data_IF_417556197485
#
_entry.id   IF_417556197485
#
_cell.length_a   1.000
_cell.length_b   1.000
_cell.length_c   1.000
_cell.angle_alpha   90.00
_cell.angle_beta   90.00
_cell.angle_gamma   90.00
#
_symmetry.space_group_name_H-M   'P 1'
#
loop_
_entity.id
_entity.type
_entity.pdbx_description
1 polymer ?
#
# COMPACT_ATOMS: atom_id res chain seq x y z
N UNK A 1 35.26 22.17 -7.05
CA UNK A 1 34.57 21.73 -8.14
C UNK A 1 33.38 21.16 -6.99
N UNK A 2 31.93 21.10 -7.55
CA UNK A 2 30.91 20.45 -6.63
C UNK A 2 31.44 18.83 -6.86
N UNK A 3 31.22 18.17 -5.40
CA UNK A 3 30.99 16.68 -5.57
C UNK A 3 29.85 15.86 -6.77
N UNK A 4 30.34 14.95 -7.20
CA UNK A 4 29.28 13.63 -7.92
C UNK A 4 28.13 13.95 -7.17
N UNK A 5 27.74 14.18 -5.79
CA UNK A 5 26.31 13.95 -5.31
C UNK A 5 26.09 15.81 -5.31
N UNK A 6 25.98 16.74 -5.15
CA UNK A 6 25.73 17.76 -5.63
C UNK A 6 25.05 17.68 -7.13
N UNK A 7 25.71 17.21 -7.91
CA UNK A 7 25.08 17.43 -9.23
C UNK A 7 24.17 16.01 -9.37
N UNK A 8 23.88 15.51 -8.81
CA UNK A 8 23.16 13.89 -9.07
C UNK A 8 21.97 14.04 -8.63
N UNK A 9 21.00 14.29 -9.45
CA UNK A 9 19.67 13.76 -8.60
C UNK A 9 18.75 12.90 -8.04
N UNK A 10 18.64 13.20 -6.58
CA UNK A 10 18.00 11.31 -6.06
C UNK A 10 16.55 11.26 -6.45
N UNK A 11 15.88 11.93 -7.45
CA UNK A 11 14.76 10.97 -7.98
C UNK A 11 15.02 10.84 -9.30
N UNK A 12 15.82 11.57 -10.15
CA UNK A 12 15.81 11.02 -11.56
C UNK A 12 17.06 10.46 -12.37
N UNK A 13 18.25 10.24 -11.25
CA UNK A 13 19.53 10.25 -11.23
C UNK A 13 20.20 10.28 -12.20
N UNK A 14 19.58 11.79 -12.74
CA UNK A 14 20.28 12.07 -13.57
C UNK A 14 21.92 13.31 -13.70
N UNK A 15 22.51 13.68 -14.06
CA UNK A 15 23.17 14.83 -13.33
C UNK A 15 23.22 16.19 -14.03
N UNK A 16 21.67 16.51 -12.91
CA UNK A 16 21.38 17.45 -13.39
C UNK A 16 20.70 19.03 -12.61
N UNK A 17 21.41 18.57 -11.46
CA UNK A 17 21.03 19.43 -10.03
C UNK A 17 22.00 20.60 -10.45
N UNK A 18 21.17 22.17 -10.67
CA UNK A 18 21.99 23.59 -10.30
C UNK A 18 20.95 23.88 -9.35
N UNK A 19 22.24 24.84 -8.28
CA UNK A 19 21.25 25.47 -6.95
C UNK A 19 19.96 24.78 -6.41
N UNK A 20 19.89 23.40 -5.97
CA UNK A 20 18.92 22.75 -5.52
C UNK A 20 18.11 22.40 -5.87
N UNK A 21 17.90 22.78 -7.62
CA UNK A 21 16.71 22.11 -8.33
C UNK A 21 17.10 21.30 -9.20
N UNK A 22 16.50 20.03 -9.90
CA UNK A 22 17.14 19.61 -11.00
C UNK A 22 16.21 20.11 -12.19
N UNK A 23 17.33 19.76 -13.04
CA UNK A 23 16.64 20.82 -14.65
C UNK A 23 16.11 19.74 -15.62
N UNK A 24 16.30 18.57 -15.23
CA UNK A 24 15.56 17.34 -15.84
C UNK A 24 14.02 17.27 -15.02
N UNK A 25 13.99 16.96 -13.71
CA UNK A 25 12.94 16.38 -13.30
C UNK A 25 12.28 17.06 -12.42
N UNK A 26 12.33 18.57 -12.09
CA UNK A 26 12.09 19.71 -11.25
C UNK A 26 11.92 19.04 -9.79
N UNK A 27 12.89 18.51 -9.61
CA UNK A 27 12.88 18.03 -8.09
C UNK A 27 13.59 19.38 -7.39
N UNK A 28 13.69 19.95 -6.10
CA UNK A 28 13.98 20.75 -5.38
C UNK A 28 14.23 20.07 -3.97
N UNK A 29 15.76 19.94 -3.93
CA UNK A 29 16.53 19.96 -2.61
C UNK A 29 15.62 20.44 -1.68
N UNK A 30 15.03 19.85 -0.52
CA UNK A 30 14.69 20.37 0.77
C UNK A 30 15.44 19.26 1.87
N UNK A 31 16.75 20.15 2.67
CA UNK A 31 16.88 19.66 3.72
C UNK A 31 16.64 19.47 4.91
N UNK A 32 15.49 19.98 4.75
CA UNK A 32 14.75 19.76 6.01
C UNK A 32 13.55 18.37 5.93
N UNK A 33 13.80 17.85 4.72
CA UNK A 33 13.22 16.57 4.64
C UNK A 33 14.28 15.67 5.30
N UNK A 34 15.06 15.20 5.59
CA UNK A 34 16.15 14.22 5.78
C UNK A 34 15.80 13.89 7.56
N UNK A 35 14.67 13.04 7.50
CA UNK A 35 14.50 12.56 9.01
C UNK A 35 15.54 11.72 9.20
N UNK A 36 15.97 11.63 10.84
CA UNK A 36 17.39 10.87 11.75
C UNK A 36 17.36 9.70 10.93
N UNK A 37 16.15 9.08 10.84
CA UNK A 37 16.36 7.51 10.39
C UNK A 37 16.50 7.15 9.09
N UNK A 38 16.33 7.97 8.27
CA UNK A 38 16.53 8.02 6.93
C UNK A 38 18.12 7.67 6.54
N UNK A 39 18.17 6.38 5.86
CA UNK A 39 19.91 6.56 4.89
C UNK A 39 20.09 7.43 4.22
N UNK A 40 21.17 8.03 4.12
CA UNK A 40 21.57 8.92 2.88
C UNK A 40 21.48 8.75 1.79
N UNK A 41 20.76 9.82 0.96
CA UNK A 41 20.83 9.66 -0.84
C UNK A 41 22.15 9.00 -0.95
N UNK A 42 22.24 8.33 -2.31
CA UNK A 42 23.37 7.58 -2.93
C UNK A 42 23.93 6.94 -1.87
N UNK A 43 23.53 6.21 -0.81
CA UNK A 43 24.08 4.90 -0.12
C UNK A 43 23.60 4.05 -1.01
N UNK A 44 24.66 2.92 -1.21
CA UNK A 44 24.60 1.48 -1.73
C UNK A 44 24.03 0.82 -0.99
N UNK A 45 23.13 0.37 -1.24
CA UNK A 45 22.93 -1.14 -0.80
C UNK A 45 22.99 -2.31 -1.63
N UNK A 46 22.94 -3.62 -0.85
CA UNK A 46 23.28 -4.77 -1.52
C UNK A 46 24.04 -5.00 -3.00
N UNK A 47 25.07 -3.70 -2.55
CA UNK A 47 26.44 -3.69 -3.86
C UNK A 47 25.72 -3.19 -5.40
N UNK A 48 24.47 -3.28 -5.17
CA UNK A 48 23.68 -2.84 -6.49
C UNK A 48 22.77 -1.87 -6.82
N UNK A 49 22.31 -1.08 -5.52
CA UNK A 49 20.81 -0.70 -5.39
C UNK A 49 21.80 0.96 -4.78
N UNK A 50 21.32 1.97 -6.31
CA UNK A 50 22.27 3.26 -5.35
C UNK A 50 20.74 4.10 -5.23
N UNK A 51 20.84 4.09 -3.55
CA UNK A 51 19.31 4.82 -2.86
C UNK A 51 19.35 6.27 -3.54
N UNK A 52 18.01 6.91 -3.74
CA UNK A 52 17.68 8.33 -4.21
C UNK A 52 17.07 9.14 -2.85
N UNK A 53 15.98 9.75 -2.85
CA UNK A 53 14.80 10.34 -1.74
C UNK A 53 14.48 9.14 -0.82
N UNK A 54 13.99 9.00 0.28
CA UNK A 54 12.86 8.84 0.57
C UNK A 54 11.78 8.72 -0.06
N UNK A 55 10.66 7.92 -0.22
CA UNK A 55 9.09 8.35 -0.08
C UNK A 55 8.56 8.35 0.68
N UNK A 56 8.80 8.13 1.73
CA UNK A 56 7.67 7.89 2.88
C UNK A 56 8.31 7.24 4.40
N UNK A 57 7.69 6.91 5.42
CA UNK A 57 7.76 6.15 6.23
C UNK A 57 6.46 5.97 6.92
N UNK A 58 6.10 4.66 7.19
CA UNK A 58 4.80 4.11 8.13
C UNK A 58 5.33 3.43 8.96
N UNK A 59 4.45 2.87 10.18
CA UNK A 59 4.40 2.39 10.96
C UNK A 59 5.71 1.22 11.40
N UNK A 60 5.89 0.72 10.19
CA UNK A 60 6.64 -0.73 9.90
C UNK A 60 7.59 -0.62 9.30
N UNK A 61 7.82 0.37 7.96
CA UNK A 61 8.95 0.34 7.47
C UNK A 61 8.88 1.82 7.09
N UNK A 62 10.10 2.20 5.97
CA UNK A 62 10.95 3.33 5.27
C UNK A 62 11.07 2.72 3.66
N UNK A 63 9.78 3.77 3.15
CA UNK A 63 10.51 3.01 1.45
C UNK A 63 11.38 3.94 0.64
N UNK A 64 12.29 3.69 0.27
CA UNK A 64 13.18 4.48 -0.88
C UNK A 64 13.23 4.48 -2.24
N UNK A 65 13.27 5.67 -3.09
CA UNK A 65 13.19 5.23 -4.52
C UNK A 65 14.83 4.89 -4.70
N UNK A 66 15.33 3.90 -5.61
CA UNK A 66 16.16 3.07 -6.05
C UNK A 66 16.30 3.20 -7.55
N UNK A 67 18.04 3.05 -7.67
CA UNK A 67 18.20 2.90 -9.12
C UNK A 67 19.00 1.58 -9.13
N UNK A 68 18.86 0.79 -9.99
CA UNK A 68 19.26 -0.62 -10.07
C UNK A 68 20.61 -0.39 -10.75
N UNK A 69 21.59 -0.57 -10.28
CA UNK A 69 22.99 -0.22 -10.91
C UNK A 69 23.21 -0.94 -12.25
N UNK A 70 23.16 -2.35 -12.30
CA UNK A 70 23.01 -3.27 -13.19
C UNK A 70 22.29 -3.17 -14.40
N UNK A 71 21.29 -2.71 -14.42
CA UNK A 71 20.53 -2.93 -15.27
C UNK A 71 19.84 -1.24 -15.71
N UNK A 72 20.21 0.16 -14.98
CA UNK A 72 20.14 1.53 -14.88
C UNK A 72 18.54 1.37 -14.92
N UNK A 73 17.37 0.42 -14.65
CA UNK A 73 16.24 0.46 -13.96
C UNK A 73 15.98 1.73 -12.47
N UNK A 74 14.95 2.17 -12.51
CA UNK A 74 14.04 2.81 -11.40
C UNK A 74 13.70 1.63 -10.49
N UNK A 75 13.84 1.85 -8.99
CA UNK A 75 13.11 0.69 -8.21
C UNK A 75 12.47 1.94 -6.80
N UNK A 76 11.56 0.69 -5.86
CA UNK A 76 11.52 1.05 -4.99
C UNK A 76 12.07 0.19 -3.70
N UNK A 77 12.71 0.33 -2.34
CA UNK A 77 13.34 -0.34 -1.37
C UNK A 77 12.80 -0.25 -0.60
N UNK A 78 12.03 -1.04 -0.01
CA UNK A 78 11.20 -0.99 1.23
C UNK A 78 11.92 -1.58 3.14
N UNK A 79 12.41 -1.08 3.44
CA UNK A 79 13.21 -1.73 4.69
C UNK A 79 12.08 -1.68 5.82
N UNK A 80 12.68 -2.92 6.90
CA UNK A 80 11.71 -3.19 7.72
C UNK A 80 12.77 -2.54 8.74
N UNK A 81 11.56 -1.46 9.39
CA UNK A 81 11.76 -0.05 10.47
C UNK A 81 10.69 -0.02 11.31
N UNK A 82 10.30 -0.57 12.36
CA UNK A 82 9.20 -0.69 13.48
C UNK A 82 9.17 0.41 13.72
N UNK A 83 8.95 1.53 14.15
CA UNK A 83 9.33 3.01 14.74
C UNK A 83 9.27 2.57 16.43
N UNK A 84 8.19 1.62 16.64
CA UNK A 84 8.19 1.22 18.42
C UNK A 84 9.49 0.77 18.83
N UNK A 85 10.63 -0.18 17.99
CA UNK A 85 11.21 -1.05 18.57
C UNK A 85 13.06 -0.51 18.45
N UNK A 86 12.96 0.31 17.51
CA UNK A 86 13.91 1.07 16.99
C UNK A 86 14.30 2.73 17.49
N UNK A 87 15.55 3.06 18.02
CA UNK A 87 15.94 3.86 18.91
C UNK A 87 16.40 4.73 17.30
N UNK A 88 16.78 4.74 16.75
CA UNK A 88 17.46 5.35 15.57
C UNK A 88 18.39 4.77 14.45
N UNK A 89 19.91 4.97 13.85
CA UNK A 89 20.44 4.75 13.47
C UNK A 89 22.15 4.91 14.00
N UNK A 90 22.72 4.09 14.05
CA UNK A 90 24.44 3.73 14.46
C UNK A 90 25.25 4.84 12.82
N UNK A 91 26.08 5.40 13.29
CA UNK A 91 26.64 6.10 11.66
C UNK A 91 27.38 5.21 10.58
N UNK A 92 27.38 3.95 10.80
CA UNK A 92 27.94 2.98 9.48
C UNK A 92 26.22 2.54 9.28
N UNK A 93 24.87 3.37 9.46
CA UNK A 93 23.61 2.85 8.66
C UNK A 93 22.91 2.01 9.61
N UNK A 94 23.87 1.02 10.45
CA UNK A 94 22.99 0.00 11.29
C UNK A 94 21.70 0.46 11.69
N UNK A 95 20.79 -0.38 12.23
CA UNK A 95 19.73 0.07 13.30
C UNK A 95 20.07 -0.37 14.32
N UNK A 96 19.55 0.73 15.64
CA UNK A 96 19.66 0.34 16.89
C UNK A 96 18.40 0.38 17.94
N UNK A 97 18.23 -0.66 18.50
CA UNK A 97 17.33 -0.98 18.97
C UNK A 97 16.78 -0.18 19.96
N UNK A 98 15.70 0.01 20.58
CA UNK A 98 15.53 1.07 22.05
C UNK A 98 15.84 0.39 23.48
N UNK A 99 15.85 -1.24 23.03
CA UNK A 99 16.32 -1.87 24.52
C UNK A 99 16.56 -3.62 23.78
N UNK A 100 17.68 -4.41 24.67
CA UNK A 100 17.69 -5.68 24.33
C UNK A 100 16.75 -6.78 24.15
N UNK A 101 15.66 -6.11 25.46
CA UNK A 101 14.82 -6.92 25.19
C UNK A 101 13.54 -6.72 23.99
N UNK A 102 13.46 -6.00 23.66
CA UNK A 102 12.93 -5.84 22.28
C UNK A 102 13.66 -6.88 20.72
N UNK A 103 14.80 -7.34 21.22
CA UNK A 103 15.57 -8.09 20.02
C UNK A 103 14.53 -9.25 19.59
N UNK A 104 13.86 -9.60 20.52
CA UNK A 104 13.13 -11.38 19.93
C UNK A 104 11.98 -10.53 18.78
N UNK A 105 11.50 -9.52 18.87
CA UNK A 105 10.66 -8.92 18.46
C UNK A 105 10.55 -8.86 17.22
N UNK A 106 11.48 -7.88 17.12
CA UNK A 106 12.37 -7.63 15.96
C UNK A 106 12.69 -8.35 15.31
N UNK A 107 13.27 -9.04 15.56
CA UNK A 107 14.19 -10.50 14.85
C UNK A 107 12.86 -11.16 13.91
N UNK A 108 11.47 -11.72 15.54
CA UNK A 108 10.36 -12.40 14.50
C UNK A 108 9.82 -11.18 13.04
N UNK A 109 9.93 -9.87 13.64
CA UNK A 109 9.04 -9.14 12.50
C UNK A 109 10.13 -8.85 11.27
N UNK A 110 11.43 -9.21 11.69
CA UNK A 110 12.08 -9.30 10.48
C UNK A 110 12.47 -10.34 9.53
N UNK A 111 12.13 -11.44 10.12
CA UNK A 111 11.84 -13.01 9.51
C UNK A 111 10.70 -12.95 8.82
N UNK A 112 9.25 -12.52 9.33
CA UNK A 112 7.71 -12.34 8.89
C UNK A 112 8.01 -11.47 7.58
N UNK A 113 8.99 -10.16 7.62
CA UNK A 113 8.93 -8.97 6.25
C UNK A 113 9.32 -9.75 5.41
N UNK A 114 10.76 -10.82 5.63
CA UNK A 114 11.48 -11.26 4.63
C UNK A 114 10.21 -12.62 4.18
N UNK A 115 10.01 -13.05 4.68
CA UNK A 115 8.21 -14.33 4.28
C UNK A 115 7.64 -13.60 3.44
N UNK A 116 6.93 -12.65 4.25
CA UNK A 116 6.10 -11.86 3.17
C UNK A 116 6.42 -11.54 1.57
N UNK A 117 7.90 -10.83 1.65
CA UNK A 117 8.55 -10.55 0.10
C UNK A 117 8.58 -11.92 -0.20
N UNK A 118 9.21 -12.64 -0.21
CA UNK A 118 9.33 -14.39 -0.46
C UNK A 118 7.65 -14.99 -1.35
N UNK A 119 6.78 -14.59 -0.46
CA UNK A 119 5.57 -15.16 -1.28
C UNK A 119 5.07 -14.31 -1.90
N UNK A 120 4.87 -12.92 -1.98
CA UNK A 120 4.76 -11.89 -3.11
C UNK A 120 5.70 -12.65 -4.13
N UNK A 121 6.69 -12.91 -4.01
CA UNK A 121 7.60 -13.32 -5.60
C UNK A 121 6.98 -14.32 -5.81
N UNK A 122 6.78 -15.29 -5.21
CA UNK A 122 5.97 -16.31 -6.21
C UNK A 122 4.40 -15.60 -6.74
N UNK A 123 3.90 -14.61 -6.36
CA UNK A 123 2.66 -13.76 -7.25
C UNK A 123 3.29 -13.31 -8.38
N UNK A 124 4.92 -13.44 -8.98
CA UNK A 124 5.42 -12.81 -10.38
C UNK A 124 4.73 -12.74 -11.24
N UNK A 125 4.20 -11.93 -11.90
CA UNK A 125 3.42 -12.01 -13.56
C UNK A 125 2.20 -11.53 -13.08
N UNK A 126 1.85 -11.38 -11.91
CA UNK A 126 0.26 -11.15 -11.47
C UNK A 126 0.02 -9.38 -11.79
N UNK A 127 -0.80 -8.76 -12.64
CA UNK A 127 -0.36 -7.73 -12.91
C UNK A 127 -1.15 -6.94 -11.57
N UNK A 128 -1.88 -7.14 -11.14
CA UNK A 128 -2.37 -6.50 -10.20
C UNK A 128 -2.02 -6.16 -8.77
N UNK A 129 -0.95 -7.33 -9.12
CA UNK A 129 0.40 -7.07 -7.83
C UNK A 129 0.96 -6.33 -7.73
N UNK A 130 2.13 -5.67 -6.98
CA UNK A 130 3.16 -5.36 -7.28
C UNK A 130 4.04 -6.14 -7.17
N UNK A 131 5.44 -6.15 -8.09
CA UNK A 131 6.24 -7.19 -8.20
C UNK A 131 7.33 -7.01 -7.08
N UNK A 132 7.79 -7.90 -6.83
CA UNK A 132 8.68 -7.95 -6.02
C UNK A 132 10.06 -8.51 -6.34
N UNK A 133 11.15 -7.77 -6.98
CA UNK A 133 12.20 -7.97 -7.83
C UNK A 133 13.01 -8.77 -7.08
N UNK A 134 14.00 -8.52 -5.77
CA UNK A 134 14.69 -8.75 -4.76
C UNK A 134 14.36 -8.74 -3.17
N UNK A 135 15.15 -9.33 -2.44
CA UNK A 135 15.03 -9.36 -0.70
C UNK A 135 16.61 -9.65 -0.17
N UNK A 136 16.72 -8.73 0.62
CA UNK A 136 18.34 -9.38 1.26
C UNK A 136 18.32 -8.46 3.17
N UNK A 137 19.38 -9.05 3.64
CA UNK A 137 19.14 -8.53 4.63
C UNK A 137 21.07 -7.52 4.79
N UNK A 138 21.11 -6.18 5.33
CA UNK A 138 22.11 -5.46 5.76
C UNK A 138 21.77 -4.32 6.38
N UNK A 139 22.71 -3.52 7.27
CA UNK A 139 22.64 -2.87 8.37
C UNK A 139 21.38 -3.34 9.77
N UNK A 140 21.65 -4.24 10.13
CA UNK A 140 20.78 -5.28 11.26
C UNK A 140 19.71 -5.09 10.58
N UNK A 141 19.17 -4.89 9.67
CA UNK A 141 17.96 -5.31 9.39
C UNK A 141 17.62 -5.65 7.81
N UNK A 142 15.94 -5.61 7.32
CA UNK A 142 15.50 -6.12 6.12
C UNK A 142 14.99 -5.30 4.80
N UNK A 143 15.06 -5.68 4.01
CA UNK A 143 14.85 -4.66 2.52
C UNK A 143 14.08 -5.77 1.71
N UNK A 144 13.27 -5.18 0.95
CA UNK A 144 12.61 -5.68 -0.35
C UNK A 144 12.59 -4.78 -1.64
N UNK A 145 12.90 -5.20 -2.65
CA UNK A 145 13.08 -4.15 -3.65
C UNK A 145 11.66 -4.49 -4.44
N UNK A 146 11.30 -3.43 -4.82
CA UNK A 146 9.73 -3.64 -5.83
C UNK A 146 9.62 -2.93 -6.99
N UNK A 147 9.24 -3.29 -7.79
CA UNK A 147 9.05 -2.21 -9.44
C UNK A 147 8.63 -0.38 -8.80
N UNK A 148 9.34 0.39 -9.48
CA UNK A 148 8.56 1.63 -8.73
C UNK A 148 7.26 1.71 -9.89
N UNK A 149 6.51 2.06 -9.32
CA UNK A 149 4.69 2.21 -9.91
C UNK A 149 5.08 3.89 -10.21
N UNK A 150 4.94 4.28 -11.71
CA UNK A 150 4.26 5.63 -11.77
C UNK A 150 2.61 5.58 -12.02
N UNK A 151 1.99 6.26 -11.74
CA UNK A 151 0.54 6.54 -11.38
C UNK A 151 -0.22 7.29 -10.44
N UNK A 152 -1.42 7.35 -10.51
CA UNK A 152 -1.95 7.96 -8.46
C UNK A 152 -2.48 6.59 -8.17
N UNK A 153 -2.79 7.01 -6.88
CA UNK A 153 -3.43 6.63 -6.26
C UNK A 153 -5.01 6.45 -6.14
N UNK A 154 -5.89 6.08 -6.20
CA UNK A 154 -7.69 5.70 -6.18
C UNK A 154 -8.20 7.45 -5.06
N UNK A 155 -7.71 7.82 -4.45
CA UNK A 155 -8.23 9.17 -4.18
C UNK A 155 -7.71 10.29 -4.78
N UNK A 156 -7.28 10.18 -5.03
CA UNK A 156 -6.57 11.07 -6.21
C UNK A 156 -7.04 10.71 -7.56
N UNK A 157 -7.58 9.65 -8.10
CA UNK A 157 -7.87 9.98 -9.63
C UNK A 157 -9.60 10.25 -9.49
N UNK A 158 -9.95 9.52 -7.83
CA UNK A 158 -11.65 10.13 -8.07
C UNK A 158 -11.49 11.82 -8.05
N UNK A 159 -10.62 12.60 -7.30
CA UNK A 159 -10.88 14.29 -7.14
C UNK A 159 -10.44 14.63 -8.78
N UNK A 160 -10.15 13.92 -9.75
CA UNK A 160 -9.54 14.11 -11.39
C UNK A 160 -10.42 14.12 -11.78
N UNK A 161 -11.15 12.85 -11.90
CA UNK A 161 -12.35 12.30 -12.83
C UNK A 161 -14.06 12.35 -12.13
N UNK A 162 -14.64 12.87 -13.15
CA UNK A 162 -16.07 12.52 -13.22
C UNK A 162 -16.52 11.56 -12.57
N UNK A 163 -17.68 11.21 -12.32
CA UNK A 163 -18.56 10.46 -11.44
C UNK A 163 -18.52 8.95 -11.96
N UNK A 164 -19.19 9.21 -13.65
CA UNK A 164 -18.63 7.60 -14.59
C UNK A 164 -17.77 7.62 -14.69
N UNK A 165 -16.75 7.74 -14.71
CA UNK A 165 -15.47 7.21 -14.98
C UNK A 165 -14.53 7.11 -13.59
N UNK A 166 -15.11 7.06 -12.34
CA UNK A 166 -14.81 6.75 -10.80
C UNK A 166 -15.27 5.97 -10.68
N UNK A 167 -17.25 5.74 -11.37
CA UNK A 167 -17.96 4.08 -10.62
C UNK A 167 -17.19 3.11 -11.61
N UNK A 168 -16.98 3.37 -13.45
CA UNK A 168 -16.45 2.62 -14.06
C UNK A 168 -14.93 1.85 -13.22
N UNK A 169 -14.46 2.46 -13.10
CA UNK A 169 -13.02 2.12 -12.47
C UNK A 169 -12.84 1.70 -11.68
N UNK A 170 -13.89 1.86 -10.22
CA UNK A 170 -14.23 1.68 -9.06
C UNK A 170 -14.79 0.16 -9.26
N UNK A 171 -15.48 -0.59 -10.25
CA UNK A 171 -16.35 -2.03 -10.64
C UNK A 171 -14.97 -2.39 -11.12
N UNK A 172 -14.35 -1.91 -12.49
CA UNK A 172 -12.90 -2.75 -12.86
C UNK A 172 -11.93 -3.02 -11.76
N UNK A 173 -11.93 -2.15 -10.54
CA UNK A 173 -10.97 -2.80 -9.47
C UNK A 173 -11.45 -3.52 -8.61
N UNK A 174 -12.91 -3.50 -8.44
CA UNK A 174 -13.03 -4.69 -7.57
C UNK A 174 -12.99 -5.88 -8.12
N UNK A 175 -13.06 -5.78 -9.53
CA UNK A 175 -12.91 -7.37 -9.87
C UNK A 175 -10.87 -7.95 -10.10
N UNK A 176 -10.15 -6.80 -10.74
CA UNK A 176 -9.01 -6.82 -11.17
C UNK A 176 -8.11 -7.11 -9.24
N UNK A 177 -8.16 -6.02 -8.57
CA UNK A 177 -7.94 -6.64 -6.78
C UNK A 177 -8.73 -7.87 -6.59
N UNK A 178 -10.05 -7.97 -6.37
CA UNK A 178 -10.71 -9.39 -6.01
C UNK A 178 -9.79 -10.47 -6.31
N UNK A 179 -9.26 -10.46 -7.79
CA UNK A 179 -8.87 -11.88 -8.43
C UNK A 179 -7.36 -11.71 -8.32
N UNK A 180 -6.40 -10.69 -8.04
CA UNK A 180 -5.20 -10.89 -7.23
C UNK A 180 -5.18 -10.98 -5.94
N UNK A 181 -6.48 -10.36 -4.62
CA UNK A 181 -6.44 -10.81 -3.54
C UNK A 181 -7.20 -12.85 -3.29
N UNK A 182 -7.56 -13.25 -4.28
CA UNK A 182 -8.10 -14.71 -4.52
C UNK A 182 -6.68 -15.89 -5.31
N UNK A 183 -5.91 -14.65 -5.37
CA UNK A 183 -4.50 -15.78 -5.38
C UNK A 183 -3.65 -15.54 -4.45
N UNK A 184 -3.53 -14.56 -3.59
CA UNK A 184 -2.76 -14.16 -2.45
C UNK A 184 -3.42 -15.08 -1.39
N UNK A 185 -4.86 -15.46 -1.45
CA UNK A 185 -5.79 -16.00 -0.40
C UNK A 185 -5.19 -17.64 -0.51
N UNK A 186 -4.84 -17.84 -2.00
CA UNK A 186 -4.62 -19.40 -2.06
C UNK A 186 -3.15 -19.57 -1.07
N UNK A 187 -1.97 -18.85 -1.05
CA UNK A 187 -1.02 -18.85 -0.63
C UNK A 187 -1.08 -18.73 0.72
N UNK A 188 -2.28 -18.82 1.58
CA UNK A 188 -2.58 -18.47 3.15
C UNK A 188 -2.21 -17.25 3.19
N UNK A 189 -2.05 -16.16 3.08
CA UNK A 189 -1.96 -14.75 2.99
C UNK A 189 -3.18 -13.97 2.93
N UNK A 190 -3.27 -12.84 3.69
CA UNK A 190 -4.30 -11.41 3.82
C UNK A 190 -3.80 -10.56 3.65
N UNK A 191 -3.95 -9.56 2.72
CA UNK A 191 -3.11 -7.70 2.74
C UNK A 191 -3.86 -7.18 3.99
N UNK A 192 -4.38 -7.50 4.52
CA UNK A 192 -5.22 -6.34 5.78
C UNK A 192 -5.06 -5.39 5.98
N UNK A 193 -4.53 -4.23 4.96
CA UNK A 193 -4.36 -2.98 4.63
C UNK A 193 -4.83 -2.41 3.53
N UNK A 194 -6.18 -2.93 3.06
CA UNK A 194 -7.06 -2.42 1.54
C UNK A 194 -7.28 -1.05 2.07
N UNK A 195 -7.05 0.08 1.20
CA UNK A 195 -7.87 1.09 1.21
C UNK A 195 -7.34 1.98 -0.41
N UNK A 196 -8.10 2.96 -0.24
CA UNK A 196 -7.78 4.06 -1.61
C UNK A 196 -6.24 4.40 -2.20
N UNK A 197 -5.41 4.22 -0.93
CA UNK A 197 -4.08 4.52 -0.53
C UNK A 197 -3.13 3.62 -1.17
N UNK A 198 -3.89 2.41 -0.97
CA UNK A 198 -2.86 1.36 -1.31
C UNK A 198 -3.02 0.16 -2.72
N UNK A 199 -3.91 1.15 -3.20
CA UNK A 199 -4.53 1.05 -4.95
C UNK A 199 -4.18 1.95 -5.63
N UNK A 200 -3.06 1.38 -7.03
CA UNK A 200 -2.60 2.55 -7.73
C UNK A 200 -2.93 2.38 -9.08
N UNK A 201 -3.49 3.07 -10.06
CA UNK A 201 -3.54 3.46 -11.47
C UNK A 201 -2.43 3.34 -12.47
N UNK A 202 -1.46 2.75 -12.59
CA UNK A 202 -0.54 3.07 -13.53
C UNK A 202 -0.84 4.03 -14.35
N UNK A 203 0.23 4.19 -15.24
CA UNK A 203 0.17 5.35 -16.35
C UNK A 203 -0.16 5.03 -18.01
N UNK A 204 -0.13 3.76 -17.73
CA UNK A 204 -0.81 2.60 -18.50
C UNK A 204 -1.81 1.89 -18.72
N UNK A 205 -2.89 2.36 -17.15
CA UNK A 205 -4.16 2.26 -17.05
C UNK A 205 -4.56 1.09 -15.82
N UNK A 206 -3.04 0.05 -16.06
CA UNK A 206 -3.07 -0.99 -14.82
C UNK A 206 -3.35 -0.68 -13.55
N UNK A 207 -4.27 -1.41 -12.88
CA UNK A 207 -4.83 -1.27 -11.13
C UNK A 207 -3.85 -2.42 -10.50
N UNK A 208 -3.00 -1.60 -9.79
CA UNK A 208 -2.12 -2.33 -8.67
C UNK A 208 -2.38 -2.05 -7.41
N UNK A 209 -2.33 -3.36 -6.64
CA UNK A 209 -1.71 -3.59 -5.11
C UNK A 209 -0.60 -3.24 -4.33
N UNK A 210 -0.28 -2.37 -3.62
CA UNK A 210 0.59 -2.18 -2.98
C UNK A 210 0.49 -2.52 -1.63
N UNK A 211 1.75 -2.14 -0.70
CA UNK A 211 2.15 -2.10 0.62
C UNK A 211 1.47 -3.15 1.66
N UNK A 212 2.12 -4.59 1.52
CA UNK A 212 2.22 -5.67 1.76
C UNK A 212 2.37 -5.58 3.74
N UNK A 213 2.76 -4.71 3.53
CA UNK A 213 3.59 -4.42 5.44
C UNK A 213 2.26 -4.47 6.52
N UNK A 214 1.16 -4.92 6.40
CA UNK A 214 0.38 -5.59 6.96
C UNK A 214 0.12 -7.44 7.11
N UNK A 215 0.11 -7.35 6.30
CA UNK A 215 0.08 -9.11 5.02
C UNK A 215 0.36 -10.27 6.03
N UNK A 216 -0.37 -11.16 6.18
CA UNK A 216 -0.51 -11.68 7.19
C UNK A 216 -0.67 -13.46 6.84
N UNK A 217 -0.13 -14.50 7.42
CA UNK A 217 -0.67 -15.96 7.29
C UNK A 217 -1.69 -15.84 8.53
N UNK A 218 -2.43 -16.28 7.52
CA UNK A 218 -3.84 -16.53 8.43
C UNK A 218 -3.58 -18.37 8.83
N UNK A 219 -2.88 -19.00 8.52
CA UNK A 219 -2.50 -20.09 8.82
C UNK A 219 -1.28 -20.39 9.91
N UNK A 220 -1.11 -19.14 10.19
CA UNK A 220 -0.42 -19.16 11.39
C UNK A 220 -0.71 -18.50 12.74
N UNK A 221 -1.60 -19.26 13.45
CA UNK A 221 -1.76 -18.40 14.87
C UNK A 221 -0.82 -18.38 15.76
N UNK A 222 -0.02 -17.84 15.69
CA UNK A 222 0.71 -17.25 16.67
C UNK A 222 0.44 -15.82 17.44
N UNK A 223 -0.43 -16.12 18.30
CA UNK A 223 -1.60 -14.25 18.66
C UNK A 223 -0.42 -14.47 20.07
N UNK A 224 0.72 -13.48 20.06
CA UNK A 224 1.60 -13.08 20.79
C UNK A 224 1.14 -11.39 20.88
N UNK A 225 0.65 -11.35 22.14
CA UNK A 225 0.13 -9.90 22.55
C UNK A 225 1.05 -8.53 22.52
N UNK A 226 0.87 -7.67 22.51
CA UNK A 226 1.53 -6.54 22.06
C UNK A 226 1.94 -6.02 21.33
N UNK A 227 1.65 -6.15 19.73
CA UNK A 227 1.31 -5.15 18.64
C UNK A 227 0.40 -3.65 19.03
N UNK A 228 1.64 -2.89 18.56
CA UNK A 228 0.32 -1.12 18.14
C UNK A 228 0.04 -1.78 16.48
N UNK A 229 -1.14 -2.11 16.13
CA UNK A 229 -1.16 -2.43 14.98
C UNK A 229 -1.68 -1.02 14.45
N UNK A 230 -1.24 -0.54 13.00
CA UNK A 230 -1.72 1.01 12.72
C UNK A 230 -2.80 0.53 11.82
N UNK A 231 -4.26 0.22 11.97
CA UNK A 231 -5.41 -0.04 11.90
C UNK A 231 -6.01 1.65 11.05
N UNK A 232 -6.42 1.55 9.47
CA UNK A 232 -7.36 2.93 8.81
C UNK A 232 -8.85 2.36 9.74
N UNK A 233 -9.03 2.92 10.51
CA UNK A 233 -10.14 3.21 10.79
C UNK A 233 -11.87 3.16 10.39
N UNK A 234 -11.35 3.32 8.75
CA UNK A 234 -12.82 3.44 8.40
C UNK A 234 -12.29 2.39 7.04
N UNK A 235 -11.33 1.41 6.98
CA UNK A 235 -11.95 0.27 6.17
C UNK A 235 -10.75 -1.05 7.15
N UNK A 236 -10.63 -0.72 8.10
CA UNK A 236 -10.23 -2.04 8.86
C UNK A 236 -11.76 -2.49 9.77
N UNK A 237 -12.08 -3.80 9.39
CA UNK A 237 -13.30 -4.80 10.17
C UNK A 237 -12.98 -4.60 11.26
N UNK A 238 -13.85 -4.80 12.60
CA UNK A 238 -13.94 -5.77 13.90
C UNK A 238 -12.88 -6.53 14.13
N UNK A 239 -13.26 -7.52 13.18
CA UNK A 239 -11.75 -8.56 13.90
C UNK A 239 -10.53 -8.25 13.98
N UNK A 240 -10.13 -6.67 13.12
CA UNK A 240 -8.40 -5.99 13.33
C UNK A 240 -8.49 -5.93 15.00
N UNK A 241 -9.33 -5.26 15.39
CA UNK A 241 -9.11 -4.70 16.58
C UNK A 241 -9.47 -5.38 17.84
N UNK A 242 -9.40 -7.02 17.58
CA UNK A 242 -9.69 -7.59 18.41
C UNK A 242 -8.54 -8.55 18.38
N UNK A 243 -7.88 -9.07 19.99
CA UNK A 243 -6.56 -10.10 19.85
C UNK A 243 -7.00 -11.36 19.59
N UNK A 244 -8.11 -12.05 19.03
CA UNK A 244 -8.66 -13.09 18.64
C UNK A 244 -8.18 -13.28 17.42
N UNK A 245 -7.92 -14.45 16.97
CA UNK A 245 -6.86 -14.78 15.53
C UNK A 245 -7.94 -15.15 14.73
N UNK A 246 -8.96 -14.40 14.40
CA UNK A 246 -9.98 -14.56 13.80
C UNK A 246 -9.62 -13.42 12.18
N UNK A 247 -8.67 -13.72 11.77
CA UNK A 247 -8.89 -12.44 10.83
C UNK A 247 -8.86 -13.73 9.32
N UNK A 248 -8.99 -13.61 8.28
CA UNK A 248 -8.98 -14.63 6.71
C UNK A 248 -9.33 -13.46 5.33
N UNK A 249 -9.79 -14.35 4.63
CA UNK A 249 -10.08 -13.43 3.11
C UNK A 249 -11.56 -12.37 3.18
N UNK A 250 -12.08 -12.60 4.24
CA UNK A 250 -13.27 -12.03 4.67
C UNK A 250 -12.70 -10.74 4.93
N UNK A 251 -11.83 -10.66 5.76
CA UNK A 251 -10.80 -9.13 6.25
C UNK A 251 -10.70 -8.32 5.18
N UNK A 252 -10.20 -9.37 4.28
CA UNK A 252 -9.93 -8.29 2.80
C UNK A 252 -11.05 -7.97 1.80
N UNK A 253 -11.77 -8.59 2.39
CA UNK A 253 -13.25 -8.08 1.12
C UNK A 253 -14.04 -7.37 1.89
N UNK A 254 -14.20 -7.10 3.23
CA UNK A 254 -14.83 -6.25 3.69
C UNK A 254 -13.86 -4.32 3.54
N UNK A 255 -12.54 -4.75 3.51
CA UNK A 255 -11.46 -3.63 3.38
C UNK A 255 -11.91 -3.11 1.46
N UNK A 256 -12.18 -4.28 1.20
CA UNK A 256 -12.23 -3.80 -0.69
C UNK A 256 -13.32 -3.09 -0.97
N UNK A 257 -14.57 -3.64 -0.24
CA UNK A 257 -16.06 -2.97 -0.19
C UNK A 257 -15.81 -1.85 0.21
N UNK A 258 -15.66 -1.71 1.57
CA UNK A 258 -15.22 -0.39 2.25
C UNK A 258 -14.49 0.81 1.12
N UNK A 259 -13.98 0.15 0.48
CA UNK A 259 -12.94 1.10 -0.53
C UNK A 259 -13.72 1.63 -1.69
N UNK A 260 -14.67 0.40 -2.22
CA UNK A 260 -15.16 0.71 -3.04
C UNK A 260 -16.24 1.83 -2.59
N UNK A 261 -17.32 1.29 -1.22
CA UNK A 261 -18.37 2.49 -0.91
C UNK A 261 -17.29 3.82 -0.73
N UNK A 262 -16.24 4.09 -0.27
CA UNK A 262 -15.62 5.43 -0.38
C UNK A 262 -15.21 5.85 -1.91
N UNK A 263 -14.93 5.26 -2.78
CA UNK A 263 -14.79 5.72 -3.88
C UNK A 263 -16.04 6.15 -4.99
N UNK A 264 -17.14 5.42 -4.71
CA UNK A 264 -18.63 5.89 -5.35
C UNK A 264 -19.28 6.61 -4.66
N UNK A 265 -19.30 6.80 -3.32
CA UNK A 265 -20.07 7.64 -2.81
C UNK A 265 -19.43 9.37 -2.40
N UNK A 266 -18.26 9.03 -2.02
CA UNK A 266 -17.68 10.37 -1.51
C UNK A 266 -17.28 10.19 -0.35
N UNK A 267 -18.31 9.38 0.74
CA UNK A 267 -18.29 8.82 2.55
C UNK A 267 -17.45 7.48 2.57
N UNK A 268 -16.86 8.29 3.42
CA UNK A 268 -16.01 6.98 4.70
C UNK A 268 -17.27 6.08 5.33
N UNK A 269 -16.59 4.48 5.07
CA UNK A 269 -17.39 3.77 5.88
C UNK A 269 -17.17 4.18 7.60
N UNK A 270 -18.23 3.78 7.87
CA UNK A 270 -18.46 4.22 9.54
C UNK A 270 -17.40 3.37 10.26
N UNK A 271 -16.51 3.39 10.96
CA UNK A 271 -15.50 2.67 11.38
C UNK A 271 -15.93 1.77 12.81
N UNK A 272 -15.34 0.70 12.60
CA UNK A 272 -15.88 -0.61 13.09
C UNK A 272 -16.17 -0.54 14.79
N UNK A 273 -15.29 0.43 15.27
CA UNK A 273 -15.93 0.65 16.84
C UNK A 273 -16.87 1.58 16.69
N UNK A 274 -17.26 2.35 16.09
CA UNK A 274 -18.35 3.15 16.00
C UNK A 274 -19.79 2.04 15.76
N UNK A 275 -19.55 1.62 14.95
CA UNK A 275 -20.60 0.20 14.11
C UNK A 275 -20.81 -0.70 15.76
N UNK A 276 -19.79 -0.99 16.36
CA UNK A 276 -19.91 -1.69 17.24
C UNK A 276 -21.06 -1.56 18.80
N UNK A 277 -20.59 -0.24 18.55
CA UNK A 277 -21.93 0.75 19.40
C UNK A 277 -23.00 0.89 18.73
N UNK A 278 -23.62 -0.01 18.05
CA UNK A 278 -24.71 0.32 17.08
C UNK A 278 -25.12 1.25 16.13
N UNK A 279 -23.85 2.01 15.47
CA UNK A 279 -23.51 2.74 14.79
C UNK A 279 -24.58 2.04 12.98
N UNK A 280 -24.95 2.99 12.82
CA UNK A 280 -25.61 2.88 11.54
C UNK A 280 -24.90 3.19 9.85
N UNK A 281 -24.58 2.57 8.87
CA UNK A 281 -24.41 3.40 7.70
C UNK A 281 -25.21 3.55 6.80
N UNK A 282 -25.35 4.32 5.40
CA UNK A 282 -26.35 4.23 4.40
C UNK A 282 -25.89 3.42 3.25
N UNK A 283 -26.60 2.54 2.61
CA UNK A 283 -26.51 1.27 1.76
C UNK A 283 -26.26 2.39 0.73
N UNK A 284 -25.25 1.81 -0.53
CA UNK A 284 -25.20 2.59 -1.31
C UNK A 284 -25.91 3.00 -2.44
N UNK A 285 -26.80 2.37 -2.81
CA UNK A 285 -28.07 2.60 -3.77
C UNK A 285 -28.84 3.98 -3.11
N UNK A 286 -28.95 4.55 -1.97
CA UNK A 286 -29.36 5.75 -1.54
C UNK A 286 -28.33 6.74 -1.69
N UNK A 287 -26.72 6.66 -1.42
CA UNK A 287 -25.95 7.38 -1.85
C UNK A 287 -25.74 7.69 -3.05
N UNK A 288 -25.41 6.71 -3.98
CA UNK A 288 -24.57 6.96 -5.23
C UNK A 288 -25.82 6.69 -5.98
N UNK A 289 -26.05 7.68 -7.00
CA UNK A 289 -27.24 6.49 -7.77
C UNK A 289 -27.07 5.96 -9.14
N UNK A 290 -25.61 6.22 -9.68
CA UNK A 290 -24.84 4.73 -10.33
C UNK A 290 -25.19 3.72 -10.11
N UNK A 291 -25.21 3.35 -8.82
CA UNK A 291 -24.90 2.13 -8.13
C UNK A 291 -26.68 1.04 -7.86
N UNK A 292 -26.60 0.25 -8.75
CA UNK A 292 -27.88 -0.36 -8.52
C UNK A 292 -27.94 -1.19 -7.28
N UNK A 293 -29.56 -1.78 -7.13
CA UNK A 293 -29.62 -1.78 -5.44
C UNK A 293 -29.31 -3.38 -5.61
N UNK A 294 -28.99 -4.36 -6.65
CA UNK A 294 -28.43 -5.37 -6.75
C UNK A 294 -27.13 -5.69 -5.69
N UNK A 295 -26.16 -4.59 -6.69
CA UNK A 295 -24.95 -4.15 -6.70
C UNK A 295 -24.88 -3.52 -5.09
N UNK A 296 -25.85 -3.23 -4.62
CA UNK A 296 -25.66 -2.48 -3.40
C UNK A 296 -26.00 -3.52 -2.56
N UNK A 297 -26.59 -4.44 -2.56
CA UNK A 297 -26.95 -5.67 -1.68
C UNK A 297 -25.78 -6.62 -1.21
N UNK A 298 -25.12 -6.85 -2.73
CA UNK A 298 -23.98 -7.71 -2.44
C UNK A 298 -22.58 -6.81 -1.47
N UNK A 299 -22.40 -5.12 -1.57
CA UNK A 299 -21.47 -4.98 -1.31
C UNK A 299 -22.27 -4.89 0.48
N UNK A 300 -23.44 -4.32 1.01
CA UNK A 300 -23.79 -4.81 2.13
C UNK A 300 -23.84 -6.16 2.48
N UNK A 301 -23.57 -7.24 2.14
CA UNK A 301 -23.08 -8.90 2.84
C UNK A 301 -21.74 -8.57 2.69
N UNK A 302 -20.63 -8.22 1.96
CA UNK A 302 -19.50 -7.78 1.91
C UNK A 302 -18.88 -7.05 3.24
N UNK A 303 -19.81 -6.12 3.93
CA UNK A 303 -19.59 -4.98 4.36
C UNK A 303 -20.38 -5.24 6.28
N UNK A 304 -20.87 -6.75 5.86
CA UNK A 304 -21.59 -7.12 7.34
C UNK A 304 -20.43 -7.04 8.72
N UNK A 305 -20.86 -6.50 9.81
CA UNK A 305 -20.36 -6.42 10.95
C UNK A 305 -19.44 -7.80 11.21
N UNK A 306 -20.44 -8.69 11.65
CA UNK A 306 -20.03 -9.57 11.66
C UNK A 306 -18.85 -10.26 10.28
N UNK A 307 -17.89 -11.14 10.80
CA UNK A 307 -17.16 -11.83 9.18
C UNK A 307 -17.84 -13.35 9.23
N UNK A 308 -18.65 -13.36 10.09
CA UNK A 308 -19.47 -14.98 9.82
C UNK A 308 -20.45 -14.82 8.66
N UNK A 309 -20.77 -13.42 8.95
CA UNK A 309 -22.24 -13.04 7.84
C UNK A 309 -21.65 -12.66 6.70
N UNK A 310 -20.06 -12.73 6.24
CA UNK A 310 -19.54 -12.24 5.15
C UNK A 310 -19.00 -13.34 4.22
N UNK A 311 -19.52 -13.17 2.98
CA UNK A 311 -18.55 -14.27 1.92
C UNK A 311 -17.10 -14.50 2.51
N UNK A 312 -17.33 -15.79 2.08
CA UNK A 312 -16.37 -17.09 3.06
C UNK A 312 -14.85 -16.97 2.32
N UNK A 313 -14.99 -16.65 0.70
CA UNK A 313 -13.87 -16.51 0.19
C UNK A 313 -13.74 -15.41 -0.83
N UNK A 314 -12.56 -14.81 -1.53
CA UNK A 314 -12.94 -13.77 -2.38
C UNK A 314 -13.16 -14.15 -3.96
N UNK A 315 -13.21 -15.63 -3.92
CA UNK A 315 -14.17 -16.54 -5.31
C UNK A 315 -15.99 -15.93 -5.11
N UNK A 316 -16.18 -16.59 -3.99
CA UNK A 316 -17.75 -16.40 -3.44
C UNK A 316 -18.23 -14.52 -3.92
N UNK A 317 -17.05 -13.85 -3.04
CA UNK A 317 -18.04 -12.46 -3.55
C UNK A 317 -17.69 -11.83 -5.19
N UNK A 318 -16.63 -12.26 -5.42
CA UNK A 318 -16.42 -11.95 -7.04
C UNK A 318 -17.58 -12.80 -7.94
N UNK A 319 -17.74 -13.67 -7.59
CA UNK A 319 -19.13 -14.99 -7.97
C UNK A 319 -20.72 -13.77 -8.25
N UNK A 320 -20.34 -12.92 -6.78
CA UNK A 320 -21.77 -12.82 -6.43
C UNK A 320 -21.86 -11.13 -6.99
N UNK A 321 -20.52 -10.70 -7.83
CA UNK A 321 -20.58 -9.41 -8.03
C UNK A 321 -21.06 -9.66 -9.79
N UNK A 322 -20.26 -10.76 -10.19
CA UNK A 322 -20.51 -11.37 -11.79
C UNK A 322 -22.05 -11.52 -12.22
N UNK A 323 -22.76 -11.80 -11.36
CA UNK A 323 -24.46 -12.30 -11.06
C UNK A 323 -25.60 -10.55 -11.28
N UNK A 324 -24.39 -9.66 -11.11
CA UNK A 324 -25.20 -7.97 -10.98
C UNK A 324 -24.20 -7.01 -11.55
N UNK A 325 -23.62 -7.09 -12.46
CA UNK A 325 -22.49 -6.13 -12.95
C UNK A 325 -22.20 -6.98 -13.94
N UNK A 326 -22.32 -5.72 -15.39
CA UNK A 326 -22.33 -6.22 -16.54
C UNK A 326 -20.82 -5.78 -17.47
N UNK A 327 -20.32 -6.20 -18.32
CA UNK A 327 -18.95 -5.76 -18.58
C UNK A 327 -19.03 -4.71 -19.05
N UNK A 328 -20.04 -4.02 -19.92
CA UNK A 328 -20.08 -2.90 -20.22
C UNK A 328 -20.25 -2.09 -19.55
N UNK A 329 -20.39 -1.57 -18.10
CA UNK A 329 -20.43 -1.32 -16.83
C UNK A 329 -19.00 -0.72 -16.28
N UNK A 330 -17.84 -1.74 -16.68
CA UNK A 330 -16.57 -1.73 -16.31
C UNK A 330 -15.79 -1.22 -17.51
N UNK A 331 -16.29 -1.08 -19.04
CA UNK A 331 -15.45 -1.20 -19.98
C UNK A 331 -15.18 0.72 -19.84
N UNK A 332 -13.95 0.55 -19.69
CA UNK A 332 -12.99 1.81 -18.99
C UNK A 332 -11.60 1.42 -19.42
N UNK A 333 -11.43 2.64 -20.73
CA UNK A 333 -9.30 2.51 -21.13
C UNK A 333 -8.93 3.67 -19.85
N UNK A 334 -8.46 3.14 -18.84
CA UNK A 334 -7.88 3.70 -17.95
C UNK A 334 -6.59 4.49 -18.32
N UNK A 335 -5.71 3.89 -19.48
CA UNK A 335 -4.80 4.30 -19.83
C UNK A 335 -5.02 5.76 -20.11
N UNK A 336 -5.87 5.83 -21.35
CA UNK A 336 -6.59 7.07 -22.09
C UNK A 336 -6.98 8.59 -20.57
N UNK A 337 -7.10 8.31 -19.95
CA UNK A 337 -7.34 8.93 -18.14
C UNK A 337 -6.38 9.55 -17.86
N UNK A 338 -5.43 8.75 -17.80
CA UNK A 338 -4.43 9.26 -17.01
C UNK A 338 -3.05 10.37 -17.69
N UNK A 339 -2.39 11.15 -17.10
CA UNK A 339 -1.90 12.07 -17.61
C UNK A 339 -0.46 11.60 -18.56
N UNK A 340 -0.53 11.90 -19.34
CA UNK A 340 1.00 11.31 -20.19
C UNK A 340 1.92 12.12 -19.82
N UNK A 341 2.60 11.88 -19.00
CA UNK A 341 4.02 12.11 -18.46
C UNK A 341 4.69 13.45 -19.56
N UNK A 342 4.62 14.75 -19.11
CA UNK A 342 5.34 15.52 -19.17
C UNK A 342 7.01 14.93 -18.65
N UNK A 343 7.75 15.14 -19.24
CA UNK A 343 9.35 14.35 -18.44
C UNK A 343 9.59 15.50 -17.22
N UNK A 344 8.40 15.49 -16.10
CA UNK A 344 8.92 16.51 -15.19
C UNK A 344 7.92 16.30 -14.11
N UNK A 345 8.70 15.74 -12.81
CA UNK A 345 8.31 15.57 -11.62
C UNK A 345 7.58 14.80 -11.29
N UNK A 346 7.90 13.61 -11.65
CA UNK A 346 6.94 12.23 -11.05
C UNK A 346 6.25 12.60 -9.33
N UNK A 347 4.45 12.37 -10.32
CA UNK A 347 3.85 12.30 -9.14
C UNK A 347 4.11 10.69 -8.20
N UNK A 348 4.97 10.51 -7.33
CA UNK A 348 5.87 9.46 -7.02
C UNK A 348 4.59 9.68 -5.42
N UNK A 349 3.40 8.27 -5.58
CA UNK A 349 2.55 8.45 -4.27
C UNK A 349 3.49 8.31 -3.22
N UNK A 350 3.66 9.12 -1.95
CA UNK A 350 3.86 9.27 -1.06
C UNK A 350 2.78 8.09 0.06
N UNK A 351 2.98 7.41 0.75
CA UNK A 351 2.42 6.76 2.01
C UNK A 351 1.83 7.93 2.49
N UNK A 352 0.93 8.70 3.08
CA UNK A 352 0.86 9.62 4.14
C UNK A 352 1.35 9.09 5.27
N UNK A 353 2.42 9.37 5.88
CA UNK A 353 2.17 9.54 7.05
C UNK A 353 0.98 9.78 7.99
N UNK A 354 0.76 8.90 8.65
CA UNK A 354 -0.42 9.14 9.81
C UNK A 354 -0.05 10.15 10.66
N UNK A 355 -0.82 11.70 10.59
CA UNK A 355 -0.55 12.34 11.76
C UNK A 355 -0.81 11.41 13.06
N UNK A 356 -0.03 11.60 13.87
CA UNK A 356 -0.30 11.65 15.72
C UNK A 356 -0.89 12.64 15.51
N UNK A 357 -2.48 12.65 15.74
CA UNK A 357 -3.39 13.66 16.49
C UNK A 357 -2.69 13.22 18.29
N UNK A 358 -2.21 14.33 18.78
CA UNK A 358 -1.77 14.11 20.39
C UNK A 358 -3.09 14.85 20.36
N UNK A 359 -4.14 14.27 20.90
CA UNK A 359 -5.66 15.06 21.77
C UNK A 359 -5.25 14.76 23.14
N UNK A 360 -4.74 15.30 23.72
CA UNK A 360 -4.76 15.90 25.47
C UNK A 360 -6.34 15.69 26.00
#
# INVERSE_FOLDING_TARGET
MATLEEKLCPVCFREAMEGGKCQNCGYVSDEASVGKNYLRSFSILNTKYLLGKSLGQGGFGITYLAKNMLNGSRCCIKEYFPSNLIQGRMPDGTVALTGEENRCEFEDGKQRFIEEARTLQELRGNVSVVDIQDFFEENGTAYFVMELIEGCNLRTFKKEHNEEQTFKMALQMLLLIGSALAEVHRFGMIHGDISPENILITQNGEIKLIDFGAARSFRQSSAKQGRKIYLKPNYAPYEQYTLKPCQGPWTDIYALASTFYFIVSGQKMLDALSRAKGGAYLPLWKLAPAVSKPLSDVMDHALAFDYHDRYRSMMDFLSALEQVVQPEEYDIDLGALMPKSRASGTAVVRPKTAAVHDDS
#
